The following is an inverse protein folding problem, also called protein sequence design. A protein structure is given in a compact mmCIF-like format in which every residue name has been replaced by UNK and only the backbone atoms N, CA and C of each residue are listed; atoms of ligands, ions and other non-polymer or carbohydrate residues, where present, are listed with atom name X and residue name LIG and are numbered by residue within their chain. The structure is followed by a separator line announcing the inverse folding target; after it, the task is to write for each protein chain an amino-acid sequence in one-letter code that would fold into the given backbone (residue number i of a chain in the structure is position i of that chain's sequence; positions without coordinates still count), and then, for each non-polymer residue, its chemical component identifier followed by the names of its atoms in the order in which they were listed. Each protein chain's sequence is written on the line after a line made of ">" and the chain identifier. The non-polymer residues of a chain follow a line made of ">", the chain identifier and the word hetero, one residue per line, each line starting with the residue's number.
data_IF_320095270843
#
_entry.id   IF_320095270843
#
_cell.length_a   1.000
_cell.length_b   1.000
_cell.length_c   1.000
_cell.angle_alpha   90.00
_cell.angle_beta   90.00
_cell.angle_gamma   90.00
#
_symmetry.space_group_name_H-M   'P 1'
#
loop_
_entity.id
_entity.type
_entity.pdbx_description
1 polymer ?
#
# COMPACT_ATOMS: atom_id res chain seq x y z
N UNK A 1 -13.19 -2.98 -23.06
CA UNK A 1 -12.33 -2.59 -22.54
C UNK A 1 -12.49 -1.50 -20.95
N UNK A 2 -12.22 -2.13 -20.11
CA UNK A 2 -12.21 -1.46 -18.81
C UNK A 2 -10.72 -0.73 -18.45
N UNK A 3 -11.16 0.46 -18.09
CA UNK A 3 -10.24 1.84 -18.01
C UNK A 3 -9.44 1.84 -16.45
N UNK A 4 -8.45 1.63 -16.22
CA UNK A 4 -8.22 1.70 -14.96
C UNK A 4 -7.36 2.92 -14.90
N UNK A 5 -7.64 3.69 -13.86
CA UNK A 5 -6.86 4.77 -12.87
C UNK A 5 -5.77 4.68 -11.89
N UNK A 6 -5.27 5.30 -11.69
CA UNK A 6 -3.96 5.24 -10.68
C UNK A 6 -4.39 6.29 -9.52
N UNK A 7 -4.25 6.04 -8.40
CA UNK A 7 -4.95 6.88 -7.26
C UNK A 7 -3.74 8.46 -7.00
N UNK A 8 -2.36 8.52 -7.98
CA UNK A 8 -1.58 9.27 -7.95
C UNK A 8 -1.79 9.98 -8.59
N UNK A 9 -2.69 10.05 -10.29
CA UNK A 9 -2.91 11.08 -11.15
C UNK A 9 -4.00 11.93 -10.21
N UNK A 10 -3.67 12.52 -9.10
CA UNK A 10 -4.60 13.40 -8.65
C UNK A 10 -3.84 14.46 -8.38
N UNK A 11 -3.58 15.51 -8.98
CA UNK A 11 -3.09 16.93 -8.76
C UNK A 11 -1.74 16.76 -7.95
N UNK A 12 -1.29 17.91 -7.65
CA UNK A 12 0.46 17.79 -7.21
C UNK A 12 0.71 17.09 -5.97
N UNK A 13 -0.40 16.88 -5.41
CA UNK A 13 -0.42 16.18 -3.50
C UNK A 13 -1.34 14.76 -3.57
N UNK A 14 -2.09 14.37 -4.44
CA UNK A 14 -2.57 13.32 -3.88
C UNK A 14 -3.07 12.93 -2.93
N UNK A 15 -3.99 11.76 -2.49
CA UNK A 15 -4.27 11.21 -1.83
C UNK A 15 -3.39 11.24 0.07
N UNK A 16 -3.15 12.43 0.31
CA UNK A 16 -2.60 12.51 1.79
C UNK A 16 -3.82 12.98 3.05
N UNK A 17 -4.15 12.28 4.05
CA UNK A 17 -4.55 12.47 5.23
C UNK A 17 -4.04 13.53 5.91
N UNK A 18 -4.71 14.43 5.46
CA UNK A 18 -4.14 16.19 6.84
C UNK A 18 -3.70 17.25 5.64
N UNK A 19 -4.01 16.98 4.02
CA UNK A 19 -3.36 18.43 3.43
C UNK A 19 -5.14 19.03 3.38
N UNK A 20 -4.61 20.47 3.75
CA UNK A 20 -5.52 21.79 3.02
C UNK A 20 -5.83 21.92 1.67
N UNK A 21 -7.05 21.59 1.49
CA UNK A 21 -7.91 21.51 0.47
C UNK A 21 -8.21 20.33 -0.36
N UNK A 22 -8.05 19.40 0.22
CA UNK A 22 -8.13 17.62 -0.39
C UNK A 22 -9.32 17.42 -0.51
N UNK A 23 -10.24 17.83 0.19
CA UNK A 23 -11.75 17.57 0.53
C UNK A 23 -12.36 17.64 -0.43
N UNK A 24 -12.52 18.59 -1.41
CA UNK A 24 -13.28 18.35 -2.86
C UNK A 24 -13.07 17.30 -3.47
N UNK A 25 -11.62 17.14 -3.70
CA UNK A 25 -10.78 15.95 -4.52
C UNK A 25 -11.64 14.45 -4.16
N UNK A 26 -11.33 14.43 -2.39
CA UNK A 26 -11.54 13.28 -1.99
C UNK A 26 -13.13 13.21 -2.07
N UNK A 27 -14.04 13.96 -1.93
CA UNK A 27 -15.26 13.73 -2.09
C UNK A 27 -15.58 13.25 -3.68
N UNK A 28 -14.87 13.75 -4.32
CA UNK A 28 -15.15 13.34 -5.84
C UNK A 28 -14.88 11.66 -6.33
N UNK A 29 -13.62 11.14 -5.43
CA UNK A 29 -13.28 9.84 -5.40
C UNK A 29 -14.37 8.78 -4.81
N UNK A 30 -14.19 9.36 -3.14
CA UNK A 30 -15.65 8.61 -3.02
C UNK A 30 -16.62 8.05 -3.64
N UNK A 31 -17.74 9.47 -4.36
CA UNK A 31 -18.56 9.31 -5.11
C UNK A 31 -18.22 9.03 -6.70
N UNK A 32 -17.10 7.84 -6.84
CA UNK A 32 -16.88 7.30 -7.94
C UNK A 32 -16.12 7.77 -8.98
N UNK A 33 -15.30 9.11 -9.02
CA UNK A 33 -14.79 9.97 -9.69
C UNK A 33 -15.60 10.32 -11.05
N UNK A 34 -16.76 10.89 -10.77
CA UNK A 34 -17.89 11.49 -11.65
C UNK A 34 -17.11 12.31 -12.91
N UNK A 35 -16.27 13.18 -12.22
CA UNK A 35 -15.17 14.35 -12.83
C UNK A 35 -14.77 13.32 -14.19
N UNK A 36 -14.30 12.09 -13.73
CA UNK A 36 -13.43 11.80 -14.93
C UNK A 36 -14.43 10.69 -15.91
N UNK A 37 -15.71 10.32 -15.35
CA UNK A 37 -16.42 9.24 -16.09
C UNK A 37 -17.47 10.12 -16.46
N UNK A 38 -18.23 10.48 -15.86
CA UNK A 38 -19.67 11.29 -16.33
C UNK A 38 -19.71 12.29 -17.83
N UNK A 39 -18.46 12.76 -18.01
CA UNK A 39 -18.93 12.90 -19.54
C UNK A 39 -18.54 12.42 -20.62
N UNK A 40 -18.06 10.92 -20.31
CA UNK A 40 -18.00 9.70 -21.28
C UNK A 40 -19.61 9.06 -21.07
N UNK A 41 -20.74 9.69 -20.10
CA UNK A 41 -21.92 8.43 -19.57
C UNK A 41 -21.82 7.13 -18.95
N UNK A 42 -20.31 6.55 -18.84
CA UNK A 42 -19.99 5.63 -17.83
C UNK A 42 -19.96 5.69 -16.69
N UNK A 43 -20.86 4.26 -16.41
CA UNK A 43 -21.36 3.95 -14.94
C UNK A 43 -20.25 3.83 -14.09
N UNK A 44 -20.19 4.39 -12.51
CA UNK A 44 -19.05 4.25 -11.24
C UNK A 44 -18.57 2.91 -11.69
N UNK A 45 -19.23 1.78 -11.79
CA UNK A 45 -18.17 0.19 -12.37
C UNK A 45 -17.24 0.14 -13.34
N UNK A 46 -16.85 1.59 -14.41
CA UNK A 46 -16.12 1.68 -14.71
C UNK A 46 -14.77 2.43 -14.07
N UNK A 47 -14.95 2.49 -13.00
CA UNK A 47 -13.43 3.04 -11.64
C UNK A 47 -13.22 2.03 -11.49
N UNK A 48 -11.78 1.43 -11.84
CA UNK A 48 -11.42 0.32 -10.33
C UNK A 48 -10.63 1.65 -9.77
N UNK A 49 -10.45 1.04 -8.42
CA UNK A 49 -10.45 2.26 -7.08
C UNK A 49 -9.54 1.24 -6.20
N UNK A 50 -7.75 1.31 -6.22
CA UNK A 50 -6.78 0.84 -5.41
C UNK A 50 -6.33 1.63 -4.77
N UNK A 51 -5.51 1.22 -3.58
CA UNK A 51 -4.45 2.03 -2.67
C UNK A 51 -3.24 1.96 -3.44
N UNK A 52 -2.96 0.55 -3.58
CA UNK A 52 -1.75 -0.43 -3.66
C UNK A 52 -1.72 -1.02 -5.04
N UNK A 53 -0.49 -1.60 -5.66
CA UNK A 53 0.15 -2.26 -6.59
C UNK A 53 0.84 -3.00 -6.52
N UNK A 54 1.10 -3.94 -7.70
CA UNK A 54 2.91 -4.37 -7.27
C UNK A 54 3.74 -3.55 -7.61
N UNK A 55 3.64 -2.43 -7.97
CA UNK A 55 4.30 -0.88 -8.62
C UNK A 55 4.07 -0.14 -7.81
N UNK A 56 5.23 0.28 -6.42
CA UNK A 56 5.26 1.07 -5.55
C UNK A 56 5.12 0.21 -4.33
N UNK A 57 4.80 0.58 -3.06
CA UNK A 57 4.79 0.35 -1.58
C UNK A 57 3.66 -0.61 -1.43
N UNK A 58 3.69 -1.72 -0.84
CA UNK A 58 2.83 -2.39 0.34
C UNK A 58 1.80 -1.48 1.08
N UNK A 59 0.60 -1.97 1.06
CA UNK A 59 -0.39 -1.03 2.35
C UNK A 59 0.91 -0.73 3.70
N UNK A 60 1.22 -1.76 4.51
CA UNK A 60 1.92 -1.76 5.41
C UNK A 60 3.30 -0.55 5.44
N UNK A 61 4.15 -0.50 3.85
CA UNK A 61 4.92 -0.12 4.03
C UNK A 61 4.97 1.73 3.31
N UNK A 62 3.67 2.05 2.79
CA UNK A 62 3.24 2.79 2.67
C UNK A 62 3.10 3.95 3.83
N UNK A 63 2.59 3.34 4.90
CA UNK A 63 2.34 3.89 5.94
C UNK A 63 3.75 3.85 6.98
N UNK A 64 4.36 2.76 7.19
CA UNK A 64 6.32 3.05 7.50
C UNK A 64 7.18 3.67 7.08
N UNK A 65 7.14 4.08 5.55
CA UNK A 65 8.41 4.51 5.19
C UNK A 65 8.39 5.92 3.97
N UNK A 66 9.09 6.52 4.79
CA UNK A 66 9.06 8.00 3.22
C UNK A 66 10.22 7.78 2.69
N UNK A 67 11.29 6.68 2.50
CA UNK A 67 12.20 6.35 1.37
C UNK A 67 12.30 5.24 0.98
N UNK A 68 12.61 5.01 -0.24
CA UNK A 68 12.96 3.67 -0.73
C UNK A 68 14.06 3.38 -0.67
N UNK A 69 13.60 1.84 -0.37
CA UNK A 69 15.23 1.22 0.25
C UNK A 69 15.25 0.06 -1.03
N UNK A 70 15.33 0.48 -2.26
CA UNK A 70 15.70 -0.60 -3.56
C UNK A 70 17.28 -1.63 -3.57
N UNK A 71 18.14 -1.07 -2.88
CA UNK A 71 19.09 -1.64 -2.74
C UNK A 71 19.28 -2.77 -3.07
N UNK A 72 18.74 -3.65 -2.17
CA UNK A 72 18.33 -5.01 -3.06
C UNK A 72 18.27 -5.41 -4.41
N UNK A 73 18.40 -4.45 -5.01
CA UNK A 73 17.98 -4.74 -6.58
C UNK A 73 19.46 -4.47 -6.93
N UNK A 74 20.09 -3.92 -6.70
CA UNK A 74 21.80 -3.81 -7.28
C UNK A 74 21.37 -2.41 -8.53
N UNK A 75 21.06 -1.37 -8.06
CA UNK A 75 20.91 -0.39 -9.24
C UNK A 75 21.00 1.17 -8.60
N UNK A 76 21.62 0.89 -7.06
CA UNK A 76 21.65 1.69 -6.40
C UNK A 76 20.56 2.79 -5.97
N UNK A 77 19.37 2.40 -5.37
CA UNK A 77 18.78 2.97 -5.19
C UNK A 77 17.88 3.80 -6.47
N UNK A 78 18.20 3.44 -7.83
CA UNK A 78 18.33 4.98 -8.60
C UNK A 78 16.96 4.01 -9.64
N UNK A 79 16.49 2.58 -8.95
CA UNK A 79 14.60 2.10 -9.44
C UNK A 79 14.10 2.39 -8.87
N UNK A 80 12.84 3.02 -9.34
CA UNK A 80 11.30 2.90 -8.58
C UNK A 80 10.96 4.01 -8.10
N UNK A 81 9.84 4.40 -7.98
CA UNK A 81 9.15 5.46 -7.97
C UNK A 81 10.11 6.65 -6.39
N UNK A 82 10.35 8.17 -6.76
CA UNK A 82 10.79 8.80 -5.50
C UNK A 82 9.53 9.60 -5.01
N UNK A 83 8.09 9.56 -5.29
CA UNK A 83 7.26 10.06 -5.34
C UNK A 83 6.16 8.98 -4.71
N UNK A 84 6.20 8.15 -3.61
CA UNK A 84 5.19 7.20 -3.08
C UNK A 84 3.60 8.08 -2.23
N UNK A 85 4.16 9.38 -2.24
CA UNK A 85 3.51 10.05 -1.36
C UNK A 85 2.84 9.20 0.68
N UNK A 86 3.87 8.95 0.78
CA UNK A 86 3.85 7.46 1.98
C UNK A 86 4.02 8.54 3.05
N UNK A 87 3.60 8.13 4.57
CA UNK A 87 4.37 8.87 5.87
C UNK A 87 4.31 7.58 6.67
N UNK A 88 5.65 7.84 6.95
CA UNK A 88 6.02 6.15 8.17
C UNK A 88 5.44 6.32 9.50
N UNK A 89 4.73 7.43 9.74
CA UNK A 89 4.26 7.46 10.87
C UNK A 89 5.19 8.36 12.50
N UNK A 90 5.68 8.56 11.58
CA UNK A 90 7.07 9.18 12.94
C UNK A 90 8.41 8.10 12.75
N UNK A 91 8.49 6.85 12.37
CA UNK A 91 9.85 6.60 12.20
C UNK A 91 9.94 6.25 10.92
N UNK A 92 10.98 5.43 10.27
CA UNK A 92 11.01 4.90 9.44
C UNK A 92 11.36 3.50 9.71
N UNK A 93 10.84 2.69 8.95
CA UNK A 93 10.42 1.02 9.00
C UNK A 93 10.37 0.13 9.85
N UNK A 94 10.72 -0.93 10.45
CA UNK A 94 10.14 -1.09 11.43
C UNK A 94 10.64 -0.51 12.68
N UNK A 95 9.75 -0.51 13.82
CA UNK A 95 9.68 0.38 15.17
C UNK A 95 8.62 -0.51 15.98
N UNK A 96 9.10 -0.52 17.31
CA UNK A 96 8.53 -0.76 18.46
C UNK A 96 7.79 -0.22 19.11
N UNK A 97 7.61 0.81 18.95
CA UNK A 97 6.85 2.26 19.70
C UNK A 97 5.85 1.73 19.29
N UNK A 98 4.55 1.88 20.41
CA UNK A 98 3.63 1.17 20.69
C UNK A 98 2.61 2.25 20.18
N UNK A 99 2.71 4.02 20.04
CA UNK A 99 2.08 4.95 19.58
C UNK A 99 1.77 4.74 18.79
N UNK A 100 3.24 4.58 17.25
CA UNK A 100 3.64 4.63 16.21
C UNK A 100 2.96 3.13 15.64
N UNK A 101 2.84 1.89 15.99
CA UNK A 101 2.34 0.75 15.95
C UNK A 101 0.85 1.07 15.49
N UNK A 102 0.22 1.80 16.43
CA UNK A 102 -1.21 1.87 17.08
C UNK A 102 -1.64 2.91 15.46
N UNK A 103 -1.03 3.93 15.21
CA UNK A 103 -0.81 4.51 14.27
C UNK A 103 -1.29 4.37 13.01
N UNK A 104 0.39 4.02 12.66
CA UNK A 104 0.08 3.13 11.08
C UNK A 104 -1.30 1.86 11.23
N UNK A 105 -1.60 1.01 12.22
CA UNK A 105 -2.24 0.56 12.01
C UNK A 105 -4.04 1.16 12.17
N UNK A 106 -4.26 2.06 12.52
CA UNK A 106 -5.11 2.92 11.70
C UNK A 106 -5.41 2.98 10.87
N UNK A 107 -3.87 4.38 10.00
CA UNK A 107 -4.01 4.43 9.05
C UNK A 107 -4.23 3.62 7.54
N UNK A 108 -4.06 1.78 8.20
CA UNK A 108 -4.00 0.70 7.01
C UNK A 108 -5.25 0.65 7.29
N UNK A 109 -6.06 0.76 7.86
CA UNK A 109 -7.76 0.79 7.84
C UNK A 109 -8.29 1.89 7.92
N UNK A 110 -8.16 2.97 7.64
CA UNK A 110 -8.35 4.12 6.66
C UNK A 110 -8.00 4.11 5.13
N UNK A 111 -7.57 3.97 4.91
CA UNK A 111 -6.88 3.13 3.24
C UNK A 111 -7.76 2.21 3.30
N UNK A 112 -8.14 1.00 3.98
CA UNK A 112 -8.78 -0.37 3.52
C UNK A 112 -10.23 0.38 3.37
N UNK A 113 -10.48 1.15 4.50
CA UNK A 113 -12.33 1.72 4.36
C UNK A 113 -12.41 2.51 3.43
N UNK A 114 -11.10 3.57 2.65
CA UNK A 114 -11.88 4.42 2.11
C UNK A 114 -12.07 3.59 0.85
N UNK A 115 -10.91 2.81 0.58
CA UNK A 115 -11.16 1.67 -0.39
C UNK A 115 -12.09 0.98 -0.99
N UNK A 116 -12.83 0.34 0.37
CA UNK A 116 -13.94 -0.55 0.07
C UNK A 116 -15.26 0.17 0.37
N UNK A 117 -14.94 1.27 0.87
CA UNK A 117 -16.51 2.07 0.99
C UNK A 117 -16.84 3.51 -0.40
N UNK A 118 -15.80 3.59 -1.47
CA UNK A 118 -16.10 4.21 -2.21
C UNK A 118 -16.68 4.00 -3.45
N UNK A 119 -17.37 4.40 -4.48
CA UNK A 119 -18.34 3.64 -5.54
C UNK A 119 -17.25 3.54 -6.43
N UNK A 120 -17.40 2.16 -6.96
CA UNK A 120 -16.41 1.69 -7.93
C UNK A 120 -15.84 0.16 -7.61
N UNK A 121 -15.25 -0.38 -8.35
CA UNK A 121 -14.89 -1.74 -8.16
C UNK A 121 -13.44 -1.68 -7.41
N UNK A 122 -13.37 -1.88 -5.91
CA UNK A 122 -11.96 -2.03 -5.49
C UNK A 122 -11.13 -2.84 -5.89
N UNK A 123 -9.89 -2.74 -6.18
CA UNK A 123 -9.12 -3.96 -6.00
C UNK A 123 -8.40 -3.39 -5.14
N UNK A 124 -7.90 -4.94 -4.56
CA UNK A 124 -6.77 -4.90 -3.02
C UNK A 124 -5.76 -5.54 -3.52
N UNK A 125 -4.86 -5.06 -3.31
CA UNK A 125 -3.01 -5.86 -3.52
C UNK A 125 -3.02 -7.04 -2.68
N UNK A 126 -2.30 -8.05 -3.19
CA UNK A 126 -1.95 -9.70 -2.59
C UNK A 126 -1.17 -9.25 -1.62
N UNK A 127 -1.48 -9.61 -0.02
CA UNK A 127 -0.92 -9.64 0.76
C UNK A 127 -0.89 -8.49 1.69
N UNK A 128 -1.42 -6.78 1.37
CA UNK A 128 -2.14 -6.23 2.03
C UNK A 128 -2.96 -6.90 3.43
N UNK A 129 -3.76 -7.42 2.79
CA UNK A 129 -4.40 -7.85 3.93
C UNK A 129 -4.47 -9.00 5.13
N UNK A 130 -2.98 -9.36 4.90
CA UNK A 130 -1.80 -10.04 6.10
C UNK A 130 -0.98 -8.80 6.63
N UNK A 131 -0.65 -7.59 5.78
CA UNK A 131 0.56 -6.95 6.76
C UNK A 131 1.93 -7.57 6.04
N UNK A 132 2.07 -7.69 4.60
CA UNK A 132 3.07 -7.86 4.28
C UNK A 132 4.13 -6.79 3.90
N UNK A 133 5.12 -6.93 3.79
CA UNK A 133 5.92 -5.43 3.74
C UNK A 133 7.31 -6.18 2.62
N UNK A 134 7.45 -5.34 2.07
CA UNK A 134 8.80 -5.51 1.20
C UNK A 134 9.75 -4.93 1.75
N UNK A 135 9.76 -4.56 2.56
CA UNK A 135 10.67 -3.57 3.71
C UNK A 135 11.47 -2.19 3.02
N UNK A 136 10.24 -1.68 2.42
CA UNK A 136 10.39 0.10 2.36
C UNK A 136 10.86 -0.16 0.29
N UNK A 137 11.32 -1.56 -0.02
CA UNK A 137 11.23 -1.63 -1.46
C UNK A 137 10.04 -1.63 -2.39
N UNK A 138 9.84 -0.07 -3.12
CA UNK A 138 9.41 -0.31 -3.75
C UNK A 138 8.84 -0.44 -5.34
N UNK A 139 10.06 -1.09 -5.43
CA UNK A 139 10.49 -1.74 -6.88
C UNK A 139 10.80 -3.04 -7.14
N UNK A 140 10.47 -4.27 -6.43
CA UNK A 140 11.03 -5.47 -6.23
C UNK A 140 10.56 -6.16 -7.44
N UNK A 141 10.51 -5.79 -8.43
CA UNK A 141 10.65 -6.49 -9.46
C UNK A 141 11.33 -7.74 -9.76
N UNK A 142 12.77 -7.78 -9.15
CA UNK A 142 14.18 -8.54 -9.64
C UNK A 142 13.98 -9.24 -8.22
N UNK A 143 13.75 -9.03 -7.47
CA UNK A 143 13.15 -10.02 -6.18
C UNK A 143 12.48 -11.33 -6.23
N UNK A 144 13.09 -12.44 -6.49
CA UNK A 144 12.38 -13.37 -6.48
C UNK A 144 12.86 -13.96 -5.10
N UNK A 145 12.52 -13.69 -3.61
CA UNK A 145 12.73 -14.31 -2.25
C UNK A 145 11.99 -13.75 -1.22
N UNK A 146 12.32 -13.85 0.13
CA UNK A 146 11.49 -13.41 0.84
C UNK A 146 10.95 -11.97 1.14
N UNK A 147 11.46 -10.97 0.34
CA UNK A 147 10.71 -9.41 0.17
C UNK A 147 9.53 -9.66 -0.56
N UNK A 148 9.51 -10.73 -1.49
CA UNK A 148 7.93 -10.54 -1.80
C UNK A 148 7.33 -11.66 -2.16
N UNK A 149 7.85 -12.82 -0.84
CA UNK A 149 7.00 -13.66 -0.56
C UNK A 149 6.05 -13.48 0.62
N UNK A 150 4.88 -14.49 0.66
CA UNK A 150 4.14 -13.96 1.70
C UNK A 150 4.50 -15.27 2.38
N UNK A 151 4.35 -14.75 3.63
CA UNK A 151 5.23 -15.25 5.28
C UNK A 151 3.65 -15.87 5.34
N UNK A 152 2.77 -16.92 5.17
CA UNK A 152 1.72 -17.90 5.64
C UNK A 152 1.82 -17.94 6.94
N UNK A 153 3.05 -18.28 7.58
CA UNK A 153 3.44 -18.98 8.82
C UNK A 153 3.08 -17.64 9.88
N UNK A 154 3.43 -16.36 9.56
CA UNK A 154 2.98 -14.93 10.48
C UNK A 154 1.48 -14.36 10.09
N UNK A 155 0.78 -15.30 9.55
CA UNK A 155 -1.06 -15.20 9.27
C UNK A 155 -1.72 -15.55 9.96
N UNK A 156 -0.99 -17.07 10.53
CA UNK A 156 -1.97 -17.52 11.74
C UNK A 156 -1.85 -17.35 13.03
N UNK A 157 -2.09 -15.98 13.40
CA UNK A 157 -2.29 -15.50 14.48
C UNK A 157 -3.29 -15.77 15.36
N UNK A 158 -3.62 -17.27 15.88
CA UNK A 158 -4.54 -17.63 17.30
C UNK A 158 -4.36 -19.11 17.78
N UNK A 159 -2.85 -19.88 17.53
CA UNK A 159 -2.80 -21.00 18.98
C UNK A 159 -1.53 -20.94 18.55
N UNK A 160 -0.61 -20.54 19.04
CA UNK A 160 0.82 -20.96 19.96
C UNK A 160 1.78 -20.15 20.42
N UNK A 161 2.13 -20.40 21.43
CA UNK A 161 2.60 -19.50 22.62
C UNK A 161 4.25 -18.83 22.03
N UNK A 162 4.31 -18.18 22.73
CA UNK A 162 5.82 -17.08 22.24
C UNK A 162 7.31 -17.65 22.70
N UNK A 163 7.60 -18.65 22.26
CA UNK A 163 8.95 -19.16 22.08
C UNK A 163 9.10 -20.20 21.08
N UNK A 164 9.90 -19.70 20.11
CA UNK A 164 11.21 -19.58 18.91
C UNK A 164 12.03 -18.47 18.05
N UNK A 165 13.36 -18.96 18.53
CA UNK A 165 14.16 -17.36 17.90
C UNK A 165 14.21 -18.09 15.87
N UNK A 166 14.52 -16.80 15.28
CA UNK A 166 14.37 -17.07 14.06
C UNK A 166 15.71 -18.20 13.06
N UNK A 167 15.69 -17.97 12.29
CA UNK A 167 16.50 -18.37 11.08
C UNK A 167 16.56 -20.53 11.00
N UNK A 168 16.39 -20.58 9.66
CA UNK A 168 16.29 -21.69 9.08
C UNK A 168 15.39 -22.30 8.17
N UNK A 169 15.40 -22.87 6.88
CA UNK A 169 15.11 -23.75 6.31
C UNK A 169 13.89 -23.81 5.55
N UNK A 170 13.72 -23.90 3.97
CA UNK A 170 12.95 -24.21 3.07
C UNK A 170 13.99 -24.32 1.90
N UNK A 171 14.45 -25.61 1.56
CA UNK A 171 15.26 -26.27 0.38
C UNK A 171 14.03 -25.83 -0.75
N UNK A 172 14.09 -25.53 -1.82
CA UNK A 172 13.18 -25.87 -3.02
C UNK A 172 13.27 -26.76 -3.40
N UNK A 173 12.35 -27.25 -3.14
CA UNK A 173 11.56 -28.68 -4.27
C UNK A 173 11.08 -28.69 -5.57
#
# INVERSE_FOLDING_TARGET
>A
MKLIAEPWDLGPVGYQVGEPGALGEIASRITGSADLYERTRRRPVASINFVTAHDGYTLRDLVSDNHKHNDANGENNNDGESHNRSWNCGAEGPTTDPEILALRAQQSRNFLATLLLSQGVPMLSHGDELGCTQHGNDNAYSQDNAIIWVDWAATDGATTSPTSPGCGTTEAR
#
